data_IF_895575004797
#
_entry.id   IF_895575004797
#
_cell.length_a   1.000
_cell.length_b   1.000
_cell.length_c   1.000
_cell.angle_alpha   90.00
_cell.angle_beta   90.00
_cell.angle_gamma   90.00
#
_symmetry.space_group_name_H-M   'P 1'
#
loop_
_entity.id
_entity.type
_entity.pdbx_description
1 polymer ?
#
# COMPACT_ATOMS: atom_id res chain seq x y z
N UNK A 1 -16.38 1.47 0.01
CA UNK A 1 -15.81 2.98 0.48
C UNK A 1 -15.34 3.92 -0.68
N UNK A 2 -14.24 3.29 -1.79
CA UNK A 2 -13.13 4.41 -2.12
C UNK A 2 -13.74 4.88 -3.58
N UNK A 3 -14.31 3.05 -4.31
CA UNK A 3 -14.85 3.71 -5.18
C UNK A 3 -15.72 4.89 -5.61
N UNK A 4 -16.77 5.37 -4.80
CA UNK A 4 -17.20 6.63 -5.12
C UNK A 4 -16.53 7.50 -5.52
N UNK A 5 -15.21 7.84 -5.19
CA UNK A 5 -14.17 8.66 -4.78
C UNK A 5 -13.62 8.77 -6.38
N UNK A 6 -13.67 8.03 -6.93
CA UNK A 6 -13.37 7.81 -8.50
C UNK A 6 -13.78 7.97 -9.75
N UNK A 7 -13.70 8.69 -10.42
CA UNK A 7 -13.87 8.96 -11.95
C UNK A 7 -13.99 7.53 -12.95
N UNK A 8 -12.55 6.79 -12.71
CA UNK A 8 -11.97 5.58 -13.79
C UNK A 8 -11.92 4.45 -12.33
N UNK A 9 -13.34 3.57 -12.44
CA UNK A 9 -13.18 2.42 -11.80
C UNK A 9 -12.50 1.36 -12.23
N UNK A 10 -12.70 1.53 -13.54
CA UNK A 10 -12.24 0.35 -14.27
C UNK A 10 -10.48 0.39 -14.82
N UNK A 11 -10.26 1.33 -14.78
CA UNK A 11 -8.69 1.74 -14.85
C UNK A 11 -8.42 1.82 -13.15
N UNK A 12 -7.47 1.13 -12.48
CA UNK A 12 -6.60 0.82 -11.35
C UNK A 12 -5.01 0.25 -11.82
N UNK A 13 -4.32 0.86 -10.91
CA UNK A 13 -2.83 0.76 -10.39
C UNK A 13 -2.64 -0.39 -9.97
N UNK A 14 -1.79 -1.15 -10.07
CA UNK A 14 -1.44 -2.07 -8.45
C UNK A 14 -0.21 -2.29 -8.47
N UNK A 15 0.58 -2.27 -7.23
CA UNK A 15 1.99 -2.68 -7.16
C UNK A 15 2.47 -3.41 -6.17
N UNK A 16 2.64 -4.58 -6.30
CA UNK A 16 3.06 -5.71 -5.54
C UNK A 16 5.01 -5.89 -5.47
N UNK A 17 5.13 -6.12 -4.34
CA UNK A 17 6.31 -6.15 -3.80
C UNK A 17 6.95 -7.35 -4.41
N UNK A 18 8.16 -7.15 -5.14
CA UNK A 18 9.06 -8.30 -5.70
C UNK A 18 9.47 -9.53 -5.00
N UNK A 19 9.83 -9.38 -3.95
CA UNK A 19 10.20 -9.78 -2.96
C UNK A 19 9.38 -11.20 -2.14
N UNK A 20 7.87 -10.81 -2.42
CA UNK A 20 7.04 -12.22 -2.57
C UNK A 20 7.02 -13.02 -3.59
N UNK A 21 7.47 -12.31 -4.88
CA UNK A 21 7.35 -13.55 -5.92
C UNK A 21 8.77 -14.44 -5.42
N UNK A 22 9.85 -13.91 -5.31
CA UNK A 22 11.40 -14.72 -5.02
C UNK A 22 11.04 -15.67 -3.76
N UNK A 23 11.02 -15.68 -3.23
CA UNK A 23 10.11 -16.67 -1.71
C UNK A 23 8.98 -17.46 -2.24
N UNK A 24 8.33 -17.43 -3.28
CA UNK A 24 6.65 -18.17 -3.51
C UNK A 24 7.20 -18.66 -5.00
N UNK A 25 7.64 -18.13 -6.12
CA UNK A 25 7.30 -18.27 -7.64
C UNK A 25 9.16 -18.51 -8.19
N UNK A 26 8.38 -18.99 -9.62
CA UNK A 26 9.75 -19.02 -10.86
C UNK A 26 9.77 -17.69 -11.40
N UNK A 27 10.96 -17.35 -10.93
CA UNK A 27 11.64 -16.06 -11.70
C UNK A 27 11.31 -15.53 -12.64
N UNK A 28 11.33 -16.67 -13.70
CA UNK A 28 11.55 -16.49 -15.53
C UNK A 28 9.60 -15.88 -15.62
N UNK A 29 8.30 -16.38 -14.86
CA UNK A 29 7.57 -16.06 -15.00
C UNK A 29 6.86 -14.28 -15.06
N UNK A 30 7.71 -13.78 -14.20
CA UNK A 30 7.69 -12.49 -13.50
C UNK A 30 9.16 -11.50 -13.82
N UNK A 31 10.15 -12.16 -14.73
CA UNK A 31 11.23 -11.21 -15.82
C UNK A 31 10.11 -9.91 -16.37
N UNK A 32 9.74 -10.15 -17.05
CA UNK A 32 8.91 -9.41 -18.08
C UNK A 32 7.86 -8.50 -17.29
N UNK A 33 7.30 -8.65 -16.32
CA UNK A 33 6.51 -7.79 -15.63
C UNK A 33 6.82 -5.98 -15.31
N UNK A 34 6.47 -5.38 -15.97
CA UNK A 34 7.20 -3.71 -15.72
C UNK A 34 6.97 -4.06 -14.11
N UNK A 35 8.03 -3.15 -13.89
CA UNK A 35 8.25 -2.66 -12.52
C UNK A 35 8.28 -1.27 -11.91
N UNK A 36 7.99 -0.32 -10.82
CA UNK A 36 8.40 0.68 -10.42
C UNK A 36 9.08 0.56 -9.33
N UNK A 37 9.76 1.10 -8.90
CA UNK A 37 11.05 1.08 -8.47
C UNK A 37 10.95 2.15 -7.60
N UNK A 38 10.88 2.41 -5.68
CA UNK A 38 10.76 3.25 -4.49
C UNK A 38 12.36 2.83 -3.86
N UNK A 39 12.47 3.75 -2.96
CA UNK A 39 13.79 3.57 -2.01
C UNK A 39 13.58 1.85 -1.68
N UNK A 40 14.79 1.34 -1.22
CA UNK A 40 14.96 0.38 -1.21
C UNK A 40 13.55 -0.93 -1.33
N UNK A 41 12.87 -1.18 -2.29
CA UNK A 41 11.93 -2.05 -2.84
C UNK A 41 11.48 -1.61 -4.27
N UNK A 42 11.19 -2.94 -5.09
CA UNK A 42 10.77 -2.76 -6.31
C UNK A 42 9.58 -3.57 -6.40
N UNK A 43 8.70 -3.00 -7.08
CA UNK A 43 7.36 -3.63 -7.07
C UNK A 43 6.70 -4.07 -8.49
N UNK A 44 6.15 -4.85 -8.96
CA UNK A 44 5.37 -5.53 -10.23
C UNK A 44 4.68 -4.77 -10.08
N UNK A 45 4.34 -3.88 -11.27
CA UNK A 45 2.72 -2.90 -11.56
C UNK A 45 2.18 -3.82 -12.42
N UNK A 46 0.83 -4.08 -12.36
CA UNK A 46 -0.30 -4.29 -12.83
C UNK A 46 -1.23 -3.25 -12.59
N UNK A 47 -2.36 -3.42 -13.89
CA UNK A 47 -3.28 -2.79 -14.71
C UNK A 47 -4.72 -3.74 -14.29
N UNK A 48 -6.29 -3.33 -14.28
CA UNK A 48 -7.17 -3.67 -14.14
C UNK A 48 -8.37 -3.13 -13.59
N UNK A 49 -9.17 -3.46 -13.24
CA UNK A 49 -10.99 -2.60 -13.10
C UNK A 49 -10.37 -3.02 -11.11
N UNK A 50 -11.12 -1.97 -10.29
CA UNK A 50 -10.68 -1.49 -8.75
C UNK A 50 -11.21 -2.76 -8.33
N UNK A 51 -12.17 -3.03 -8.72
CA UNK A 51 -12.66 -5.08 -7.81
C UNK A 51 -11.21 -5.89 -7.98
N UNK A 52 -10.54 -6.13 -9.03
CA UNK A 52 -9.73 -6.98 -9.70
C UNK A 52 -8.57 -6.60 -8.26
N UNK A 53 -8.62 -5.95 -6.92
CA UNK A 53 -7.88 -6.11 -5.83
C UNK A 53 -8.28 -7.07 -4.89
N UNK A 54 -9.16 -7.80 -5.23
CA UNK A 54 -9.60 -8.84 -4.08
C UNK A 54 -8.94 -10.32 -5.21
N UNK A 55 -8.28 -10.35 -6.30
CA UNK A 55 -8.32 -11.52 -7.19
C UNK A 55 -6.63 -11.30 -6.89
N UNK A 56 -5.82 -10.80 -6.30
CA UNK A 56 -4.36 -11.25 -6.11
C UNK A 56 -3.86 -12.27 -5.29
N UNK A 57 -3.91 -13.21 -5.63
CA UNK A 57 -3.59 -14.64 -5.32
C UNK A 57 -2.70 -15.10 -6.02
N UNK A 58 -1.42 -15.80 -4.76
CA UNK A 58 -0.38 -16.52 -5.45
C UNK A 58 -0.37 -17.57 -4.53
N UNK A 59 -0.81 -18.93 -5.39
CA UNK A 59 -1.18 -20.50 -5.20
C UNK A 59 -2.33 -20.15 -4.41
N UNK A 60 -2.13 -20.48 -3.03
CA UNK A 60 -3.09 -20.49 -1.81
C UNK A 60 -3.11 -19.40 -0.73
N UNK A 61 -1.90 -18.54 -0.96
CA UNK A 61 -1.91 -17.19 -0.05
C UNK A 61 -2.53 -16.35 -1.19
N UNK A 62 -4.14 -15.50 -0.28
CA UNK A 62 -4.16 -14.16 -0.68
C UNK A 62 -2.82 -13.33 -0.25
N UNK A 63 -2.85 -11.78 -1.14
CA UNK A 63 -2.20 -10.80 -0.64
C UNK A 63 -2.78 -9.64 -1.53
N UNK A 64 -3.06 -8.58 -0.74
CA UNK A 64 -3.08 -7.16 -1.17
C UNK A 64 -2.18 -7.18 -1.85
N UNK A 65 -2.44 -6.07 -2.67
CA UNK A 65 -1.31 -5.05 -3.62
C UNK A 65 -0.85 -4.35 -2.79
N UNK A 66 0.48 -3.82 -2.76
CA UNK A 66 1.00 -3.00 -1.75
C UNK A 66 1.23 -1.69 -1.96
N UNK A 67 0.47 -1.12 -2.92
CA UNK A 67 0.11 0.10 -3.59
C UNK A 67 -0.97 0.15 -4.80
N UNK A 68 -1.74 0.80 -4.10
CA UNK A 68 -2.63 1.15 -5.75
C UNK A 68 -3.22 2.37 -5.76
N UNK A 69 -3.83 2.25 -6.91
CA UNK A 69 -4.59 3.56 -7.32
C UNK A 69 -5.43 3.69 -8.17
N UNK A 70 -6.32 4.67 -8.89
CA UNK A 70 -7.16 4.78 -9.34
C UNK A 70 -6.27 5.83 -10.54
N UNK A 71 -6.32 5.64 -11.95
CA UNK A 71 -5.62 6.27 -13.12
C UNK A 71 -5.85 7.79 -12.58
N UNK A 72 -7.18 8.52 -12.11
CA UNK A 72 -7.31 9.94 -12.31
C UNK A 72 -6.54 10.04 -10.68
N UNK A 73 -6.04 9.25 -10.22
CA UNK A 73 -5.28 9.61 -8.98
C UNK A 73 -6.09 9.71 -7.87
N UNK A 74 -7.69 9.97 -7.84
CA UNK A 74 -7.73 10.72 -6.79
C UNK A 74 -8.12 10.08 -5.30
N UNK A 75 -7.51 9.08 -4.98
CA UNK A 75 -6.46 8.39 -3.77
C UNK A 75 -5.60 7.53 -4.31
N UNK A 76 -4.82 7.48 -3.27
CA UNK A 76 -3.65 6.16 -3.33
C UNK A 76 -3.83 5.69 -1.80
N UNK A 77 -3.93 4.20 -1.79
CA UNK A 77 -3.75 2.93 -0.84
C UNK A 77 -2.46 2.51 -0.50
N UNK A 78 -1.68 2.41 0.46
CA UNK A 78 -0.42 1.33 1.02
C UNK A 78 -0.48 0.73 1.59
N UNK A 79 -0.36 -0.33 1.75
CA UNK A 79 -0.72 -1.45 2.52
C UNK A 79 1.04 -2.18 2.80
N UNK A 80 1.11 -1.71 4.15
CA UNK A 80 2.99 -1.67 4.60
C UNK A 80 2.95 -3.65 4.65
N UNK A 81 4.08 -3.66 4.24
CA UNK A 81 4.62 -5.18 4.64
C UNK A 81 5.37 -5.68 5.64
N UNK A 82 5.74 -4.73 6.54
CA UNK A 82 6.08 -5.23 7.73
C UNK A 82 5.41 -4.91 9.14
N UNK A 83 4.50 -3.79 8.73
CA UNK A 83 3.78 -3.43 9.61
C UNK A 83 2.14 -3.92 9.43
N UNK A 84 1.24 -4.11 9.92
CA UNK A 84 -0.64 -4.43 10.16
C UNK A 84 -1.02 -3.25 9.43
N UNK A 85 -0.74 -1.87 9.17
CA UNK A 85 -1.25 -0.85 8.49
C UNK A 85 -1.46 -0.26 7.42
N UNK A 86 -2.50 -0.27 6.92
CA UNK A 86 -3.05 0.51 5.63
C UNK A 86 -3.24 2.17 5.20
N UNK A 87 -2.07 3.11 5.18
CA UNK A 87 -2.20 4.33 4.61
C UNK A 87 -3.25 4.15 3.74
N UNK A 88 -3.87 5.65 3.70
CA UNK A 88 -5.04 6.07 2.45
C UNK A 88 -4.63 7.73 1.92
N UNK A 89 -4.10 7.98 1.09
CA UNK A 89 -4.29 9.49 1.00
C UNK A 89 -5.11 9.52 -0.14
N UNK A 90 -5.62 10.72 0.02
CA UNK A 90 -7.03 11.07 -0.91
C UNK A 90 -7.67 12.92 -0.44
N UNK A 91 -8.85 12.96 -1.08
CA UNK A 91 -9.65 14.18 -0.77
C UNK A 91 -10.23 14.10 0.48
N UNK A 92 -10.67 15.17 0.87
CA UNK A 92 -10.77 15.33 2.19
C UNK A 92 -12.08 14.18 2.56
N UNK A 93 -12.98 14.95 1.28
CA UNK A 93 -14.21 14.11 1.68
C UNK A 93 -14.01 12.50 1.55
N UNK A 94 -13.09 12.11 0.68
CA UNK A 94 -12.58 10.21 1.05
C UNK A 94 -12.07 9.84 1.99
N UNK A 95 -11.25 11.05 3.03
CA UNK A 95 -10.59 10.66 4.24
C UNK A 95 -11.95 10.50 5.09
N UNK A 96 -12.73 11.21 5.17
CA UNK A 96 -14.17 11.66 6.24
C UNK A 96 -14.77 10.06 5.79
N UNK A 97 -14.77 9.46 4.78
CA UNK A 97 -15.77 8.37 4.70
C UNK A 97 -15.15 7.43 5.12
N UNK A 98 -14.00 7.41 5.41
CA UNK A 98 -12.77 6.29 5.63
C UNK A 98 -12.75 6.47 7.50
N UNK A 99 -12.63 7.81 7.93
CA UNK A 99 -12.96 7.82 9.60
C UNK A 99 -14.35 7.68 10.08
N UNK A 100 -15.48 7.63 9.27
CA UNK A 100 -16.53 7.28 9.77
C UNK A 100 -17.55 5.79 9.63
N UNK A 101 -16.73 5.28 8.88
CA UNK A 101 -17.05 3.83 8.72
C UNK A 101 -16.71 3.32 9.87
N UNK A 102 -17.41 2.82 11.04
CA UNK A 102 -17.53 2.19 12.39
C UNK A 102 -16.43 0.32 12.57
N UNK A 103 -16.82 -0.01 10.79
CA UNK A 103 -16.08 -1.00 10.57
C UNK A 103 -14.69 -1.60 10.62
N UNK A 104 -14.27 -0.16 10.28
CA UNK A 104 -12.50 0.07 10.58
C UNK A 104 -11.77 0.59 11.25
N UNK A 105 -11.10 0.50 11.98
CA UNK A 105 -10.03 1.20 13.13
C UNK A 105 -9.35 1.96 12.10
N UNK A 106 -9.64 3.14 12.35
CA UNK A 106 -9.05 4.07 11.18
C UNK A 106 -8.89 5.45 12.12
N UNK A 107 -7.30 6.21 12.11
CA UNK A 107 -7.28 7.34 12.90
C UNK A 107 -6.27 7.58 11.79
N UNK A 108 -6.74 9.62 12.19
CA UNK A 108 -6.09 10.92 10.95
C UNK A 108 -4.73 10.91 11.08
N UNK A 109 -4.12 11.14 9.99
CA UNK A 109 -2.41 10.92 10.06
C UNK A 109 -1.97 12.15 9.37
N UNK A 110 -0.52 12.47 9.34
CA UNK A 110 0.38 13.48 8.62
C UNK A 110 0.88 13.00 7.46
N UNK A 111 0.86 13.59 6.38
CA UNK A 111 1.99 12.90 5.66
C UNK A 111 3.54 13.18 6.27
N UNK A 112 3.96 13.87 6.85
CA UNK A 112 5.46 14.15 7.85
C UNK A 112 5.37 12.83 8.75
N UNK A 113 4.41 12.18 9.49
CA UNK A 113 4.33 11.35 10.33
C UNK A 113 4.96 10.03 9.95
N UNK A 114 6.15 9.73 10.81
CA UNK A 114 7.18 9.18 10.44
C UNK A 114 6.43 7.47 11.61
N UNK A 115 6.79 6.13 10.81
CA UNK A 115 7.07 4.88 11.10
C UNK A 115 8.27 4.35 10.75
N UNK A 116 9.21 4.75 11.92
CA UNK A 116 10.99 4.35 12.42
C UNK A 116 11.24 4.43 13.30
N UNK A 117 12.39 4.02 13.84
CA UNK A 117 13.11 3.63 15.10
C UNK A 117 12.66 4.85 15.76
N UNK A 118 13.02 6.44 15.25
CA UNK A 118 13.18 7.16 15.79
C UNK A 118 12.16 8.29 15.93
N UNK A 119 10.67 7.66 15.40
CA UNK A 119 9.65 8.30 15.35
C UNK A 119 9.30 8.20 16.90
N UNK A 120 9.25 7.99 17.87
CA UNK A 120 8.86 7.81 19.06
C UNK A 120 9.71 9.23 19.69
N UNK A 121 8.94 10.01 20.12
CA UNK A 121 9.41 11.70 20.69
C UNK A 121 9.21 11.67 22.13
N UNK A 122 8.16 10.46 22.24
CA UNK A 122 7.58 10.27 24.39
C UNK A 122 8.76 9.54 24.82
N UNK A 123 8.44 8.14 24.12
CA UNK A 123 9.44 7.41 24.68
C UNK A 123 10.63 6.68 23.44
N UNK A 124 11.58 7.74 23.45
CA UNK A 124 12.86 7.30 22.57
C UNK A 124 13.61 6.46 22.86
N UNK A 125 14.50 5.90 21.58
CA UNK A 125 15.13 4.54 21.84
C UNK A 125 16.53 5.20 22.83
N UNK A 126 17.05 4.17 23.51
CA UNK A 126 18.18 4.87 24.00
C UNK A 126 18.90 5.01 23.20
N UNK A 127 19.85 6.16 23.25
CA UNK A 127 21.09 6.39 22.31
C UNK A 127 22.25 5.31 22.87
N UNK A 128 22.56 4.46 22.73
CA UNK A 128 23.57 3.73 22.86
C UNK A 128 24.82 4.72 23.07
N UNK A 129 26.14 3.98 23.80
CA UNK A 129 27.30 4.80 23.74
C UNK A 129 27.54 5.34 22.69
N UNK A 130 28.03 6.56 22.58
CA UNK A 130 28.57 7.39 21.96
C UNK A 130 30.08 6.83 21.48
N UNK A 131 30.53 6.54 20.99
CA UNK A 131 32.22 5.83 20.63
C UNK A 131 32.99 7.41 20.38
#
# INVERSE_FOLDING_TARGET
MLRPFTTTPDVCWFCVWEGYGSAFFDAKRYREVPRVTLPERSYFLYRGPLDAVTSFQWGRIWQSPNLWWPDDHAWCAATEIDLPETYVGGSQACIDAILSDDHLESIQTRSEARVDINADTVNPPVEGPRD
#
